data_IF_524900178095
#
_entry.id   IF_524900178095
#
_cell.length_a   1.000
_cell.length_b   1.000
_cell.length_c   1.000
_cell.angle_alpha   90.00
_cell.angle_beta   90.00
_cell.angle_gamma   90.00
#
_symmetry.space_group_name_H-M   'P 1'
#
loop_
_entity.id
_entity.type
_entity.pdbx_description
1 polymer ?
#
# COMPACT_ATOMS: atom_id res chain seq x y z
N UNK A 1 18.65 1.52 36.95
CA UNK A 1 20.13 2.26 35.88
C UNK A 1 21.35 1.45 36.52
N UNK A 2 21.91 0.65 36.33
CA UNK A 2 22.88 -0.43 36.50
C UNK A 2 23.12 0.28 34.75
N UNK A 3 24.36 1.14 34.97
CA UNK A 3 25.01 1.04 33.53
C UNK A 3 25.83 -0.30 32.85
N UNK A 4 24.84 -0.98 32.20
CA UNK A 4 25.66 -2.06 31.38
C UNK A 4 26.40 -1.62 30.88
N UNK A 5 27.99 -2.42 31.53
CA UNK A 5 29.56 -2.48 31.06
C UNK A 5 29.74 -3.32 29.76
N UNK A 6 29.84 -2.61 28.96
CA UNK A 6 30.26 -3.29 27.61
C UNK A 6 31.42 -3.61 27.39
N UNK A 7 32.29 -4.63 26.95
CA UNK A 7 33.50 -5.21 27.21
C UNK A 7 33.86 -4.87 26.06
N UNK A 8 35.16 -4.84 25.80
CA UNK A 8 36.12 -4.58 24.76
C UNK A 8 36.15 -5.82 23.96
N UNK A 9 36.13 -6.99 24.48
CA UNK A 9 35.73 -8.21 23.96
C UNK A 9 34.01 -8.19 23.27
N UNK A 10 33.25 -8.19 23.76
CA UNK A 10 31.94 -7.83 23.28
C UNK A 10 31.73 -6.99 21.87
N UNK A 11 32.63 -5.75 21.72
CA UNK A 11 32.92 -4.75 20.90
C UNK A 11 33.82 -5.48 19.51
N UNK A 12 34.47 -5.86 19.84
CA UNK A 12 35.27 -7.01 18.75
C UNK A 12 34.55 -8.35 18.56
N UNK A 13 34.30 -8.83 19.27
CA UNK A 13 32.82 -9.67 18.35
C UNK A 13 31.88 -9.28 17.52
N UNK A 14 31.56 -8.09 17.94
CA UNK A 14 30.34 -7.80 17.43
C UNK A 14 30.52 -7.07 15.71
N UNK A 15 31.80 -6.59 16.07
CA UNK A 15 32.50 -5.98 14.45
C UNK A 15 33.22 -7.79 13.96
N UNK A 16 33.65 -8.76 14.26
CA UNK A 16 33.77 -9.48 13.48
C UNK A 16 33.00 -10.32 13.15
N UNK A 17 31.77 -10.29 13.82
CA UNK A 17 30.74 -11.13 13.39
C UNK A 17 30.15 -10.37 12.24
N UNK A 18 30.19 -9.28 12.47
CA UNK A 18 29.50 -7.80 11.12
C UNK A 18 30.11 -7.28 10.27
N UNK A 19 31.31 -8.09 10.03
CA UNK A 19 31.86 -6.94 9.31
C UNK A 19 31.62 -6.46 8.02
N UNK A 20 31.04 -7.29 6.97
CA UNK A 20 30.15 -7.07 6.15
C UNK A 20 29.84 -6.08 5.98
N UNK A 21 28.75 -5.36 7.40
CA UNK A 21 27.89 -4.12 7.73
C UNK A 21 28.86 -2.98 7.70
N UNK A 22 30.17 -3.34 8.02
CA UNK A 22 31.08 -2.13 8.05
C UNK A 22 32.25 -2.15 6.72
N UNK A 23 31.91 -2.92 5.34
CA UNK A 23 33.05 -2.89 4.41
C UNK A 23 31.91 -2.28 3.56
N UNK A 24 32.49 -0.88 2.55
CA UNK A 24 32.24 -0.18 1.18
C UNK A 24 32.75 -0.35 0.36
N UNK A 25 31.78 0.07 -0.69
CA UNK A 25 32.50 -0.58 -2.02
C UNK A 25 32.90 0.50 -2.83
N UNK A 26 34.52 1.26 -2.84
CA UNK A 26 35.28 2.63 -3.23
C UNK A 26 35.31 2.43 -4.54
N UNK A 27 35.60 3.43 -5.46
CA UNK A 27 36.34 2.84 -6.85
C UNK A 27 37.28 3.63 -6.83
N UNK A 28 38.68 2.83 -7.05
CA UNK A 28 39.94 2.90 -6.98
C UNK A 28 40.46 4.32 -8.30
N UNK A 29 41.74 4.27 -7.94
CA UNK A 29 42.14 5.50 -8.96
C UNK A 29 42.55 5.11 -10.23
N UNK A 30 41.82 4.15 -10.75
CA UNK A 30 42.18 3.21 -11.98
C UNK A 30 40.79 3.54 -12.70
N UNK A 31 39.39 3.72 -11.70
CA UNK A 31 38.05 3.50 -11.98
C UNK A 31 37.77 1.65 -11.72
N UNK A 32 38.37 1.04 -10.95
CA UNK A 32 37.95 -0.41 -10.50
C UNK A 32 36.98 -0.45 -9.10
N UNK A 33 36.38 -1.22 -8.71
CA UNK A 33 35.65 -1.48 -7.65
C UNK A 33 36.75 -2.11 -6.66
N UNK A 34 36.73 -1.50 -5.00
CA UNK A 34 37.78 -1.79 -3.95
C UNK A 34 36.74 -2.27 -2.92
N UNK A 35 36.61 -3.25 -2.01
CA UNK A 35 36.03 -3.03 -0.79
C UNK A 35 36.80 -2.55 0.13
N UNK A 36 36.58 -1.84 1.41
CA UNK A 36 37.36 -0.85 1.95
C UNK A 36 36.39 -1.50 3.61
N UNK A 37 36.99 -1.90 4.37
CA UNK A 37 36.29 -1.74 6.05
C UNK A 37 36.78 -1.06 6.87
N UNK A 38 36.06 -0.54 7.72
CA UNK A 38 36.03 0.72 8.37
C UNK A 38 36.84 0.01 9.54
N UNK A 39 37.82 0.69 9.98
CA UNK A 39 38.52 0.75 11.08
C UNK A 39 37.32 0.37 12.57
N UNK A 40 37.75 -0.34 13.39
CA UNK A 40 36.99 -0.57 14.39
C UNK A 40 36.90 0.82 15.19
N UNK A 41 38.22 1.05 15.77
CA UNK A 41 38.12 2.25 16.16
C UNK A 41 37.05 3.60 15.43
N UNK A 42 36.88 3.63 14.02
CA UNK A 42 35.83 4.80 13.91
C UNK A 42 34.38 4.44 13.98
N UNK A 43 33.85 2.50 13.96
CA UNK A 43 32.83 2.08 14.24
C UNK A 43 32.18 1.83 15.78
N UNK A 44 33.21 1.76 16.63
CA UNK A 44 33.44 1.43 17.99
C UNK A 44 32.20 2.32 18.59
N UNK A 45 31.93 3.63 18.61
CA UNK A 45 30.58 4.21 19.53
C UNK A 45 29.64 3.51 18.84
N UNK A 46 29.41 3.75 17.53
CA UNK A 46 28.16 3.02 17.22
C UNK A 46 27.33 1.66 17.08
N UNK A 47 28.87 0.63 17.76
CA UNK A 47 29.16 -0.72 18.12
C UNK A 47 28.30 -0.91 19.42
N UNK A 48 29.03 0.09 20.41
CA UNK A 48 28.49 0.30 22.02
C UNK A 48 27.52 0.56 21.79
N UNK A 49 26.41 1.73 20.80
CA UNK A 49 25.14 2.14 20.83
C UNK A 49 24.50 0.83 20.80
N UNK A 50 24.86 0.36 19.40
CA UNK A 50 23.86 -1.39 19.38
C UNK A 50 23.72 -2.08 20.53
N UNK A 51 25.26 -2.10 21.08
CA UNK A 51 24.97 -3.47 22.15
C UNK A 51 24.09 -2.89 23.04
N UNK A 52 24.63 -1.73 23.44
CA UNK A 52 23.16 -1.33 24.54
C UNK A 52 21.68 -1.26 24.24
N UNK A 53 21.59 -0.58 23.46
CA UNK A 53 19.94 -0.72 23.04
C UNK A 53 19.61 -2.75 22.80
N UNK A 54 20.90 -3.40 22.52
CA UNK A 54 20.23 -4.71 22.28
C UNK A 54 19.85 -5.34 23.90
N UNK A 55 20.96 -4.86 24.64
CA UNK A 55 21.03 -4.72 25.97
C UNK A 55 19.98 -4.29 26.53
N UNK A 56 19.54 -3.42 26.16
CA UNK A 56 18.03 -2.55 27.39
C UNK A 56 17.30 -3.37 26.31
N UNK A 57 16.29 -3.94 25.09
CA UNK A 57 15.85 -4.63 24.76
C UNK A 57 15.10 -5.73 25.62
N UNK A 58 16.51 -6.37 25.60
CA UNK A 58 16.55 -7.75 26.01
C UNK A 58 15.89 -7.48 27.51
N UNK A 59 16.55 -6.61 28.45
CA UNK A 59 15.94 -6.45 29.87
C UNK A 59 14.68 -6.00 29.58
N UNK A 60 14.33 -5.19 28.92
CA UNK A 60 12.77 -4.54 29.07
C UNK A 60 11.75 -5.89 28.22
N UNK A 61 12.72 -7.26 27.34
CA UNK A 61 11.71 -7.99 26.74
C UNK A 61 11.23 -8.61 28.50
N UNK A 62 12.82 -9.38 28.83
CA UNK A 62 12.56 -9.66 30.09
C UNK A 62 11.73 -9.49 31.16
N UNK A 63 11.62 -8.17 31.48
CA UNK A 63 10.59 -7.46 32.53
C UNK A 63 9.24 -7.30 32.07
N UNK A 64 8.85 -7.69 30.72
CA UNK A 64 7.65 -7.72 30.05
C UNK A 64 7.44 -8.84 29.95
N UNK A 65 7.76 -9.83 29.79
CA UNK A 65 7.89 -11.31 30.25
C UNK A 65 7.29 -11.86 31.78
N UNK A 66 7.97 -10.82 32.92
CA UNK A 66 7.56 -11.12 34.13
C UNK A 66 6.39 -10.49 34.59
N UNK A 67 6.18 -9.28 33.89
CA UNK A 67 4.98 -8.79 34.03
C UNK A 67 3.71 -9.29 33.47
N UNK A 68 3.67 -10.11 32.20
CA UNK A 68 3.17 -10.62 31.87
C UNK A 68 2.56 -12.13 32.19
N UNK A 69 3.68 -12.50 33.27
CA UNK A 69 3.15 -14.04 34.13
C UNK A 69 2.67 -13.43 35.38
N UNK A 70 3.05 -12.32 35.79
CA UNK A 70 2.55 -11.89 36.91
C UNK A 70 0.79 -11.82 36.84
N UNK A 71 0.46 -11.30 35.93
CA UNK A 71 -0.88 -11.14 35.50
C UNK A 71 -1.76 -12.35 34.99
N UNK A 72 -1.08 -13.71 35.14
CA UNK A 72 -2.01 -14.52 34.78
C UNK A 72 -2.20 -14.99 36.24
N UNK A 73 -3.38 -16.01 36.22
CA UNK A 73 -4.01 -16.31 37.39
C UNK A 73 -3.75 -17.14 38.65
N UNK A 74 -3.38 -16.99 39.99
CA UNK A 74 -2.61 -18.32 40.56
C UNK A 74 -2.53 -19.57 40.76
N UNK A 75 -2.19 -20.23 41.61
CA UNK A 75 -2.62 -21.58 41.43
C UNK A 75 -4.42 -21.55 42.22
N UNK A 76 -4.98 -21.07 42.91
CA UNK A 76 -6.25 -20.68 43.28
C UNK A 76 -7.26 -20.27 42.36
N UNK A 77 -6.47 -19.86 40.90
CA UNK A 77 -7.60 -19.11 40.07
C UNK A 77 -7.84 -17.96 40.31
N UNK A 78 -7.14 -16.90 40.90
CA UNK A 78 -7.28 -15.37 41.37
C UNK A 78 -6.85 -15.24 40.05
N UNK A 79 -7.49 -14.25 39.76
CA UNK A 79 -6.97 -13.09 38.44
C UNK A 79 -6.00 -11.56 39.28
N UNK A 80 -4.93 -11.50 39.52
CA UNK A 80 -4.36 -10.48 39.86
C UNK A 80 -5.29 -9.34 38.76
N UNK A 81 -5.19 -8.22 39.94
CA UNK A 81 -5.60 -6.90 38.58
C UNK A 81 -3.93 -6.13 38.52
N UNK A 82 -4.37 -6.38 36.65
CA UNK A 82 -3.06 -5.87 35.55
C UNK A 82 -2.20 -4.59 36.36
N UNK A 83 -3.58 -3.58 36.68
CA UNK A 83 -3.07 -2.09 36.77
C UNK A 83 -2.11 -1.87 37.90
N UNK A 84 -2.40 -2.96 39.09
CA UNK A 84 -1.72 -2.62 40.30
C UNK A 84 -0.30 -3.78 40.27
N UNK A 85 0.04 -4.75 39.28
CA UNK A 85 0.84 -5.33 38.90
C UNK A 85 1.77 -4.66 38.19
N UNK A 86 1.12 -3.77 37.13
CA UNK A 86 2.25 -2.72 36.37
C UNK A 86 2.79 -1.75 37.62
N UNK A 87 1.64 -1.17 38.04
CA UNK A 87 2.42 -0.28 39.06
C UNK A 87 3.76 -1.03 39.76
N UNK A 88 3.50 -2.07 40.54
CA UNK A 88 4.54 -2.94 41.48
C UNK A 88 5.43 -2.52 40.50
N UNK A 89 5.31 -2.90 39.15
CA UNK A 89 6.62 -3.00 38.51
C UNK A 89 7.48 -1.29 38.22
N UNK A 90 6.75 -0.85 38.77
CA UNK A 90 7.18 1.00 38.60
C UNK A 90 6.79 1.47 36.75
N UNK A 91 5.68 0.19 36.25
CA UNK A 91 5.32 0.73 34.48
C UNK A 91 3.64 0.60 34.71
N UNK A 92 3.52 1.78 35.13
CA UNK A 92 1.61 1.97 35.29
C UNK A 92 0.75 1.89 33.73
N UNK A 93 -0.10 1.03 33.85
CA UNK A 93 -0.83 0.78 32.83
C UNK A 93 -1.44 2.09 32.26
N UNK A 94 -1.39 1.97 30.32
CA UNK A 94 -2.25 3.30 30.17
C UNK A 94 -3.14 2.44 29.23
N UNK A 95 -4.46 3.81 28.94
CA UNK A 95 -5.73 2.35 28.90
C UNK A 95 -5.68 3.76 27.40
N UNK A 96 -6.01 2.00 26.61
CA UNK A 96 -6.22 2.79 25.25
C UNK A 96 -7.74 2.97 24.72
N UNK A 97 -7.81 4.06 23.92
CA UNK A 97 -9.28 3.79 23.23
C UNK A 97 -9.96 2.51 22.10
N UNK A 98 -10.62 2.15 22.64
CA UNK A 98 -10.96 1.12 21.44
C UNK A 98 -10.81 1.40 19.60
N UNK A 99 -10.18 0.08 19.33
CA UNK A 99 -9.82 -0.03 18.28
C UNK A 99 -9.97 -0.81 17.16
N UNK A 100 -9.71 -1.03 15.72
CA UNK A 100 -9.68 -2.28 15.08
C UNK A 100 -8.85 -3.30 14.48
N UNK A 101 -8.55 -4.18 14.00
CA UNK A 101 -7.74 -4.96 13.58
C UNK A 101 -6.62 -4.08 12.90
N UNK A 102 -6.64 -3.72 12.31
CA UNK A 102 -6.20 -2.81 11.07
C UNK A 102 -6.13 -1.34 11.44
N UNK A 103 -6.08 -0.92 12.65
CA UNK A 103 -5.52 0.37 13.63
C UNK A 103 -4.23 0.59 13.78
N UNK A 104 -3.56 1.29 14.19
CA UNK A 104 -2.42 2.02 14.76
C UNK A 104 -2.39 2.33 15.66
N UNK A 105 -2.80 1.61 17.21
CA UNK A 105 -3.43 2.19 18.25
C UNK A 105 -2.06 2.70 18.82
N UNK A 106 -1.33 2.89 18.57
CA UNK A 106 0.20 2.59 18.93
C UNK A 106 1.20 3.18 17.99
N UNK A 107 1.90 4.40 17.61
CA UNK A 107 2.78 4.12 16.68
C UNK A 107 4.31 3.49 16.82
N UNK A 108 4.86 3.51 18.18
CA UNK A 108 6.31 2.83 18.49
C UNK A 108 6.29 1.39 17.99
N UNK A 109 4.73 0.56 18.81
CA UNK A 109 4.27 -0.86 17.78
C UNK A 109 3.48 -1.17 17.09
N UNK A 110 3.19 -0.40 15.62
CA UNK A 110 2.91 -0.05 14.84
C UNK A 110 1.89 -1.24 14.22
N UNK A 111 1.80 -2.14 13.64
CA UNK A 111 0.62 -3.37 13.24
C UNK A 111 1.26 -4.29 14.16
N UNK A 112 1.68 -4.54 15.16
CA UNK A 112 1.79 -5.96 15.64
C UNK A 112 1.06 -5.71 17.10
N UNK A 113 0.98 -4.30 17.81
CA UNK A 113 0.21 -3.97 18.74
C UNK A 113 -1.15 -4.52 18.45
N UNK A 114 -1.79 -3.96 16.84
CA UNK A 114 -2.76 -4.48 16.89
C UNK A 114 -3.30 -5.95 16.67
N UNK A 115 -2.34 -6.81 15.82
CA UNK A 115 -1.73 -8.10 15.58
C UNK A 115 -2.49 -8.95 16.82
N UNK A 116 -1.50 -8.65 18.02
CA UNK A 116 -1.67 -9.12 19.35
C UNK A 116 -2.93 -8.85 20.22
N UNK A 117 -3.29 -7.76 20.33
CA UNK A 117 -4.53 -7.53 21.00
C UNK A 117 -5.99 -8.43 20.60
N UNK A 118 -5.76 -8.62 19.07
CA UNK A 118 -6.87 -9.57 18.46
C UNK A 118 -6.51 -11.04 19.00
N UNK A 119 -5.60 -11.27 19.10
CA UNK A 119 -5.53 -12.55 19.24
C UNK A 119 -5.56 -13.24 21.14
N UNK A 120 -6.00 -11.93 21.84
CA UNK A 120 -6.23 -12.52 23.14
C UNK A 120 -7.94 -12.43 23.29
N UNK A 121 -7.93 -12.91 24.64
CA UNK A 121 -9.23 -13.45 24.96
C UNK A 121 -9.83 -13.10 26.36
N UNK A 122 -11.33 -12.76 26.39
CA UNK A 122 -11.39 -12.72 27.90
C UNK A 122 -11.50 -13.51 28.57
N UNK A 123 -10.95 -14.89 28.47
CA UNK A 123 -10.54 -15.92 29.41
C UNK A 123 -9.47 -15.21 30.52
N UNK A 124 -9.19 -16.25 31.32
CA UNK A 124 -8.16 -16.11 32.55
C UNK A 124 -7.06 -15.68 32.14
N UNK A 125 -6.18 -17.02 31.15
CA UNK A 125 -5.06 -17.13 30.71
C UNK A 125 -4.47 -15.99 29.51
N UNK A 126 -5.73 -16.21 28.79
CA UNK A 126 -5.31 -15.60 27.29
C UNK A 126 -5.78 -13.62 27.20
N UNK A 127 -5.94 -13.76 28.19
CA UNK A 127 -6.26 -11.86 28.50
C UNK A 127 -4.83 -11.19 28.36
N UNK A 128 -3.60 -11.76 28.73
CA UNK A 128 -2.69 -10.88 28.63
C UNK A 128 -1.65 -11.39 27.03
N UNK A 129 -1.04 -10.26 26.37
CA UNK A 129 -0.33 -10.81 25.16
C UNK A 129 0.85 -11.27 25.95
N UNK A 130 1.86 -11.80 24.89
CA UNK A 130 3.19 -12.12 25.19
C UNK A 130 4.03 -10.32 24.97
N UNK A 131 5.27 -10.32 25.47
CA UNK A 131 5.56 -9.03 25.08
C UNK A 131 5.71 -8.95 23.28
N UNK A 132 5.52 -7.49 23.46
CA UNK A 132 5.41 -7.01 22.21
C UNK A 132 6.62 -5.88 21.71
N UNK A 133 7.91 -6.31 20.88
CA UNK A 133 8.82 -5.45 20.46
C UNK A 133 8.29 -4.21 19.64
N UNK A 134 8.49 -2.22 20.28
CA UNK A 134 8.22 -1.58 19.19
C UNK A 134 9.32 -1.30 19.02
N UNK A 135 9.33 -0.17 18.39
CA UNK A 135 11.24 0.55 17.98
C UNK A 135 12.04 1.16 18.98
N UNK A 136 11.13 2.06 19.83
CA UNK A 136 12.06 2.06 21.03
C UNK A 136 11.77 1.40 22.44
N UNK A 137 10.30 0.80 22.64
CA UNK A 137 9.60 0.13 23.98
C UNK A 137 9.11 -1.48 23.78
N UNK A 138 9.06 -1.92 24.89
CA UNK A 138 8.37 -3.50 24.71
C UNK A 138 6.66 -3.18 25.52
N UNK A 139 5.92 -3.63 24.61
CA UNK A 139 4.74 -3.46 25.39
C UNK A 139 4.06 -4.89 25.84
N UNK A 140 3.08 -4.79 26.49
CA UNK A 140 2.36 -6.15 27.52
C UNK A 140 0.89 -5.04 27.33
N UNK A 141 0.03 -6.47 26.38
CA UNK A 141 -1.21 -5.62 26.24
C UNK A 141 -2.15 -6.83 27.65
N UNK A 142 -2.98 -5.88 27.74
CA UNK A 142 -4.46 -6.53 28.73
C UNK A 142 -5.60 -6.12 28.16
N UNK A 143 -6.36 -7.14 27.90
CA UNK A 143 -7.75 -6.86 27.40
C UNK A 143 -8.59 -6.67 28.64
N UNK A 144 -8.87 -5.70 28.18
CA UNK A 144 -10.11 -4.58 28.92
C UNK A 144 -11.69 -5.62 28.62
N UNK A 145 -11.83 -5.41 27.45
CA UNK A 145 -13.41 -5.37 26.94
C UNK A 145 -12.86 -5.67 25.30
N UNK A 146 -14.12 -6.70 24.93
CA UNK A 146 -14.32 -6.53 23.46
C UNK A 146 -15.60 -6.36 23.34
N UNK A 147 -15.51 -4.70 22.71
CA UNK A 147 -16.60 -4.59 21.44
C UNK A 147 -17.14 -5.46 20.50
N UNK A 148 -18.82 -6.11 20.88
CA UNK A 148 -18.91 -6.65 19.54
C UNK A 148 -19.05 -5.74 18.17
N UNK A 149 -19.28 -6.48 17.07
CA UNK A 149 -18.81 -5.92 15.80
C UNK A 149 -20.34 -5.03 15.61
N UNK A 150 -20.23 -4.15 15.31
CA UNK A 150 -21.46 -2.74 15.38
C UNK A 150 -21.41 -2.29 13.61
N UNK A 151 -22.57 -1.69 13.11
CA UNK A 151 -22.43 -1.06 12.33
C UNK A 151 -22.54 0.14 13.27
N UNK A 152 -21.53 1.60 13.10
CA UNK A 152 -21.95 2.84 13.51
C UNK A 152 -23.20 3.48 13.90
N UNK A 153 -23.84 4.31 14.54
CA UNK A 153 -24.89 4.83 13.83
C UNK A 153 -24.34 6.09 13.24
N UNK A 154 -25.04 6.98 12.23
CA UNK A 154 -25.00 7.77 11.24
C UNK A 154 -24.26 8.92 11.98
N UNK A 155 -25.01 9.48 13.25
CA UNK A 155 -24.29 10.58 13.91
C UNK A 155 -23.15 10.38 14.42
N UNK A 156 -22.68 9.21 15.21
CA UNK A 156 -21.46 8.61 15.44
C UNK A 156 -19.84 9.00 14.51
N UNK A 157 -20.36 8.92 12.93
CA UNK A 157 -19.66 8.82 12.04
C UNK A 157 -19.94 10.17 11.13
N UNK A 158 -20.98 10.83 11.49
CA UNK A 158 -21.54 11.62 10.58
C UNK A 158 -20.31 12.83 9.82
N UNK A 159 -19.02 13.17 10.90
CA UNK A 159 -18.20 14.25 10.50
C UNK A 159 -17.04 13.40 9.51
N UNK A 160 -17.24 12.20 9.77
CA UNK A 160 -15.86 11.39 8.75
C UNK A 160 -17.23 11.04 7.29
N UNK A 161 -17.96 10.53 7.69
CA UNK A 161 -19.01 10.05 6.27
C UNK A 161 -18.64 12.20 5.50
N UNK A 162 -19.23 12.84 6.15
CA UNK A 162 -19.32 13.98 5.30
C UNK A 162 -18.04 14.55 4.73
N UNK A 163 -17.02 14.11 4.65
CA UNK A 163 -15.76 14.91 3.89
C UNK A 163 -15.43 13.77 2.51
N UNK A 164 -15.91 12.15 2.98
CA UNK A 164 -16.19 11.31 2.19
C UNK A 164 -16.93 11.69 0.79
N UNK A 165 -18.19 12.41 1.30
CA UNK A 165 -19.70 12.47 0.43
C UNK A 165 -19.18 13.74 0.01
N UNK A 166 -18.44 15.01 0.56
CA UNK A 166 -17.73 16.11 -0.16
C UNK A 166 -17.27 15.54 -1.17
N UNK A 167 -16.01 14.95 -1.26
CA UNK A 167 -14.76 14.79 -2.19
C UNK A 167 -15.84 13.53 -3.30
N UNK A 168 -16.20 12.95 -2.58
CA UNK A 168 -17.63 12.11 -3.70
C UNK A 168 -18.16 13.36 -4.69
N UNK A 169 -18.81 13.77 -4.05
CA UNK A 169 -19.90 14.83 -4.76
C UNK A 169 -18.70 16.30 -5.65
N UNK A 170 -17.71 16.29 -5.29
CA UNK A 170 -16.76 17.18 -5.85
C UNK A 170 -16.15 16.14 -7.28
N UNK A 171 -15.86 14.92 -7.00
CA UNK A 171 -15.44 14.34 -8.25
C UNK A 171 -16.64 14.10 -9.18
N UNK A 172 -17.68 14.15 -8.87
CA UNK A 172 -18.85 13.51 -9.42
C UNK A 172 -19.65 14.88 -10.05
N UNK A 173 -19.30 16.32 -9.81
CA UNK A 173 -19.80 17.19 -10.50
C UNK A 173 -18.58 17.99 -11.22
N UNK A 174 -17.17 17.33 -10.51
CA UNK A 174 -16.03 17.73 -12.10
C UNK A 174 -16.31 16.69 -13.12
N UNK A 175 -16.62 15.32 -12.96
CA UNK A 175 -16.27 14.66 -14.17
C UNK A 175 -17.78 15.34 -15.04
N UNK A 176 -19.14 15.34 -14.32
CA UNK A 176 -20.38 16.02 -14.71
C UNK A 176 -19.87 17.42 -15.98
N UNK A 177 -19.07 18.21 -15.24
CA UNK A 177 -18.79 19.28 -16.08
C UNK A 177 -17.95 18.84 -17.24
N UNK A 178 -17.06 17.87 -17.03
CA UNK A 178 -16.04 17.20 -18.50
C UNK A 178 -16.90 16.74 -19.51
N UNK A 179 -17.73 16.05 -19.11
CA UNK A 179 -18.64 15.26 -19.95
C UNK A 179 -19.71 16.28 -20.49
N UNK A 180 -20.12 17.46 -20.25
CA UNK A 180 -20.58 18.77 -20.84
C UNK A 180 -19.96 19.42 -21.47
N UNK A 181 -19.06 19.95 -21.42
CA UNK A 181 -17.79 20.51 -22.36
C UNK A 181 -17.51 19.61 -23.51
N UNK A 182 -17.15 18.40 -23.21
CA UNK A 182 -17.00 17.48 -24.59
C UNK A 182 -18.39 17.32 -25.52
N UNK A 183 -19.74 17.14 -25.09
CA UNK A 183 -20.78 17.06 -25.93
C UNK A 183 -21.67 18.68 -26.35
N UNK A 184 -20.87 19.57 -25.84
CA UNK A 184 -21.02 20.87 -25.90
C UNK A 184 -19.73 21.58 -27.49
N UNK A 185 -18.37 20.33 -27.38
CA UNK A 185 -17.72 20.50 -28.43
C UNK A 185 -17.77 19.96 -29.74
N UNK A 186 -18.26 19.01 -29.34
CA UNK A 186 -18.81 17.38 -30.65
C UNK A 186 -19.94 18.02 -31.21
N UNK A 187 -20.90 18.69 -30.07
CA UNK A 187 -22.37 19.12 -31.10
C UNK A 187 -21.45 20.54 -32.26
N UNK A 188 -20.83 21.49 -31.45
CA UNK A 188 -20.18 22.87 -31.60
C UNK A 188 -19.94 22.22 -33.49
N UNK A 189 -18.83 21.71 -33.04
CA UNK A 189 -17.63 21.06 -34.33
C UNK A 189 -18.32 20.46 -35.31
N UNK A 190 -20.01 19.46 -35.21
CA UNK A 190 -20.77 19.66 -35.99
C UNK A 190 -21.93 20.43 -36.66
N UNK A 191 -21.95 21.07 -35.76
CA UNK A 191 -22.21 22.65 -36.47
C UNK A 191 -21.49 23.37 -37.12
N UNK A 192 -20.17 22.80 -37.51
CA UNK A 192 -19.15 23.79 -38.35
C UNK A 192 -18.83 25.30 -37.54
N UNK A 193 -18.83 25.51 -36.18
CA UNK A 193 -18.01 25.91 -35.02
C UNK A 193 -17.23 25.53 -35.05
N UNK A 194 -16.37 26.76 -34.49
CA UNK A 194 -14.43 25.85 -34.00
C UNK A 194 -14.80 25.55 -32.62
N UNK A 195 -13.80 24.84 -32.08
CA UNK A 195 -13.60 24.05 -30.75
C UNK A 195 -13.74 25.53 -29.65
N UNK A 196 -13.32 26.56 -30.09
CA UNK A 196 -13.30 27.82 -29.07
C UNK A 196 -14.59 28.19 -28.57
N UNK A 197 -15.47 28.33 -30.04
CA UNK A 197 -16.76 29.03 -30.11
C UNK A 197 -17.51 27.91 -29.26
N UNK A 198 -17.82 26.61 -29.47
CA UNK A 198 -18.23 25.46 -29.55
C UNK A 198 -18.14 24.99 -27.69
N UNK A 199 -17.25 25.45 -27.26
CA UNK A 199 -17.06 25.69 -25.54
C UNK A 199 -17.37 27.04 -25.15
N UNK A 200 -17.22 27.92 -25.68
CA UNK A 200 -17.36 29.28 -24.96
C UNK A 200 -18.60 29.77 -23.98
N UNK A 201 -19.99 28.70 -23.98
CA UNK A 201 -20.60 28.44 -22.84
C UNK A 201 -20.22 27.90 -21.60
N UNK A 202 -19.29 27.40 -21.75
CA UNK A 202 -18.93 26.59 -20.78
C UNK A 202 -17.75 27.79 -19.69
N UNK A 203 -17.55 28.53 -20.30
CA UNK A 203 -16.88 29.13 -19.03
C UNK A 203 -15.44 28.86 -19.03
N UNK A 204 -14.87 27.52 -19.66
CA UNK A 204 -13.65 27.24 -19.69
C UNK A 204 -12.25 27.87 -20.29
N UNK A 205 -11.12 27.93 -20.04
CA UNK A 205 -9.87 28.51 -20.99
C UNK A 205 -9.62 27.43 -22.05
N UNK A 206 -9.79 27.83 -23.33
CA UNK A 206 -9.20 27.00 -24.23
C UNK A 206 -7.71 27.78 -24.47
N UNK A 207 -6.63 26.38 -24.49
CA UNK A 207 -5.18 26.58 -25.00
C UNK A 207 -5.28 25.92 -26.04
N UNK A 208 -4.31 26.73 -26.91
CA UNK A 208 -3.85 25.49 -28.59
C UNK A 208 -2.70 25.51 -27.48
N UNK A 209 -2.04 23.94 -28.31
CA UNK A 209 -0.93 23.53 -28.29
C UNK A 209 -0.22 23.71 -29.66
N UNK A 210 1.35 23.79 -29.34
CA UNK A 210 2.19 23.39 -30.30
C UNK A 210 2.11 22.15 -31.02
N UNK A 211 2.38 21.67 -31.78
CA UNK A 211 2.35 20.22 -32.70
C UNK A 211 3.41 19.35 -31.55
N UNK A 212 2.54 18.16 -31.24
CA UNK A 212 3.46 17.16 -30.22
C UNK A 212 3.36 16.17 -31.43
N UNK A 213 4.47 14.99 -30.54
CA UNK A 213 4.41 13.68 -31.31
C UNK A 213 4.52 12.67 -29.60
N UNK A 214 4.61 11.92 -30.37
CA UNK A 214 4.43 10.86 -28.73
C UNK A 214 5.96 10.84 -28.06
N UNK A 215 6.57 10.75 -28.84
CA UNK A 215 8.08 10.83 -28.20
C UNK A 215 8.21 12.34 -27.67
N UNK A 216 8.47 13.49 -28.32
CA UNK A 216 8.23 14.80 -27.86
C UNK A 216 7.49 15.51 -26.89
N UNK A 217 6.16 15.27 -26.48
CA UNK A 217 5.11 15.46 -26.20
C UNK A 217 5.42 15.06 -25.08
N UNK A 218 5.76 13.54 -24.41
CA UNK A 218 6.03 12.88 -23.15
C UNK A 218 7.09 13.58 -22.42
N UNK A 219 8.25 14.38 -22.97
CA UNK A 219 9.26 15.06 -22.71
C UNK A 219 8.75 16.60 -22.88
N UNK A 220 7.52 17.10 -22.99
CA UNK A 220 7.14 18.36 -22.78
C UNK A 220 7.29 19.45 -21.52
N UNK A 221 7.90 20.73 -21.67
CA UNK A 221 6.95 21.27 -20.44
C UNK A 221 6.05 21.53 -20.21
N UNK A 222 4.86 21.01 -20.99
CA UNK A 222 3.73 21.72 -20.77
C UNK A 222 2.64 20.36 -20.16
N UNK A 223 2.84 19.79 -18.65
CA UNK A 223 2.40 19.01 -17.95
C UNK A 223 0.56 18.12 -18.67
N UNK A 224 0.30 19.40 -19.36
CA UNK A 224 -1.02 19.04 -20.02
C UNK A 224 -1.02 18.34 -21.49
N UNK A 225 0.19 18.73 -22.37
CA UNK A 225 0.36 17.85 -23.54
C UNK A 225 0.99 16.38 -22.91
N UNK A 226 1.73 16.52 -21.60
CA UNK A 226 2.61 15.36 -21.81
C UNK A 226 0.78 13.89 -21.05
N UNK A 227 -0.05 14.74 -20.54
CA UNK A 227 -1.14 13.73 -20.00
C UNK A 227 -1.77 14.10 -21.33
N UNK A 228 -2.50 14.57 -22.36
CA UNK A 228 -3.00 14.21 -23.88
C UNK A 228 -2.23 13.20 -24.34
N UNK A 229 -0.96 13.19 -24.34
CA UNK A 229 -0.06 12.36 -25.40
C UNK A 229 -0.52 11.03 -25.34
N UNK A 230 -0.80 10.46 -24.56
CA UNK A 230 -1.73 8.84 -24.44
C UNK A 230 -3.03 9.25 -24.45
N UNK A 231 -3.77 9.89 -24.53
CA UNK A 231 -5.55 10.18 -23.99
C UNK A 231 -5.57 10.03 -26.25
N UNK A 232 -4.90 11.48 -26.67
CA UNK A 232 -4.96 11.46 -28.07
C UNK A 232 -4.96 10.39 -29.25
N UNK A 233 -3.87 9.23 -28.92
CA UNK A 233 -3.43 8.47 -30.29
C UNK A 233 -4.88 7.60 -30.75
N UNK A 234 -5.83 7.38 -29.21
CA UNK A 234 -6.90 6.64 -30.09
C UNK A 234 -7.95 7.80 -30.97
N UNK A 235 -7.96 8.92 -31.09
CA UNK A 235 -8.68 9.66 -31.73
C UNK A 235 -8.34 10.03 -33.23
N UNK A 236 -9.42 10.28 -33.74
CA UNK A 236 -9.25 10.70 -35.54
C UNK A 236 -9.18 11.96 -35.30
N UNK A 237 -8.10 12.88 -36.44
CA UNK A 237 -8.88 14.62 -36.73
C UNK A 237 -10.59 14.67 -36.81
N UNK A 238 -10.46 16.32 -36.28
CA UNK A 238 -12.01 16.24 -35.86
C UNK A 238 -12.52 15.77 -34.37
N UNK A 239 -12.44 14.76 -34.01
CA UNK A 239 -12.28 14.49 -32.76
C UNK A 239 -12.19 15.27 -31.31
N UNK A 240 -13.08 14.92 -30.62
CA UNK A 240 -13.01 15.71 -29.34
C UNK A 240 -12.75 14.25 -28.69
N UNK A 241 -11.80 13.97 -26.92
CA UNK A 241 -11.20 13.37 -26.07
C UNK A 241 -12.36 12.90 -25.42
N UNK A 242 -12.19 12.24 -24.34
CA UNK A 242 -12.97 12.23 -23.54
C UNK A 242 -12.46 12.92 -22.31
N UNK A 243 -12.99 13.11 -21.02
CA UNK A 243 -12.11 14.06 -20.26
C UNK A 243 -11.32 13.03 -19.50
N UNK A 244 -9.86 14.01 -19.56
CA UNK A 244 -8.40 12.88 -18.88
C UNK A 244 -8.33 13.84 -17.73
N UNK A 245 -8.43 12.94 -16.45
CA UNK A 245 -7.49 13.34 -14.92
C UNK A 245 -6.58 14.04 -15.53
N UNK A 246 -6.12 15.66 -14.92
CA UNK A 246 -5.03 16.42 -14.94
C UNK A 246 -5.07 16.89 -13.71
N UNK A 247 -4.39 16.69 -12.72
CA UNK A 247 -3.86 17.51 -11.16
C UNK A 247 -5.53 17.34 -10.93
N UNK A 248 -5.79 18.67 -9.94
CA UNK A 248 -7.22 18.60 -9.70
C UNK A 248 -8.18 18.89 -10.53
N UNK A 249 -8.32 18.66 -12.02
CA UNK A 249 -9.02 18.89 -13.12
C UNK A 249 -9.36 17.88 -14.26
N UNK A 250 -10.25 17.83 -14.65
CA UNK A 250 -10.18 16.91 -15.79
C UNK A 250 -9.83 18.38 -17.10
N UNK A 251 -9.03 17.57 -18.36
CA UNK A 251 -8.83 18.34 -19.78
C UNK A 251 -9.70 17.50 -20.80
N UNK A 252 -10.25 18.43 -21.45
CA UNK A 252 -10.88 17.57 -22.61
C UNK A 252 -10.29 18.55 -23.91
N UNK A 253 -9.58 17.58 -25.11
CA UNK A 253 -8.48 18.21 -25.96
C UNK A 253 -9.31 18.04 -27.89
N UNK A 254 -9.81 18.12 -28.45
CA UNK A 254 -10.16 18.61 -29.83
C UNK A 254 -8.69 18.29 -30.75
N UNK A 255 -8.73 17.25 -31.34
CA UNK A 255 -7.47 16.61 -32.39
C UNK A 255 -7.81 17.42 -33.82
N UNK A 256 -7.68 18.98 -33.93
CA UNK A 256 -7.53 19.57 -34.81
C UNK A 256 -6.77 18.76 -36.03
N UNK A 257 -5.82 17.98 -36.17
CA UNK A 257 -4.88 17.36 -37.12
C UNK A 257 -3.60 16.56 -37.17
N UNK A 258 -3.89 15.22 -37.96
CA UNK A 258 -2.97 14.65 -37.75
C UNK A 258 -1.71 14.62 -38.94
N UNK A 259 -0.61 14.98 -38.85
CA UNK A 259 0.53 14.56 -39.42
C UNK A 259 0.89 13.11 -39.77
N UNK A 260 0.92 12.83 -41.01
CA UNK A 260 1.61 11.28 -41.40
C UNK A 260 3.24 11.87 -40.63
N UNK A 261 3.89 10.73 -40.06
CA UNK A 261 5.15 10.26 -39.81
C UNK A 261 5.82 9.93 -41.29
N UNK A 262 6.63 11.44 -41.17
CA UNK A 262 7.27 11.43 -42.63
C UNK A 262 8.85 10.03 -42.68
N UNK A 263 8.47 9.22 -43.76
CA UNK A 263 8.94 8.04 -44.03
C UNK A 263 11.26 8.41 -43.58
N UNK A 264 10.71 9.62 -43.99
CA UNK A 264 13.24 10.05 -44.15
C UNK A 264 13.25 10.10 -42.69
N UNK A 265 12.14 10.64 -41.92
CA UNK A 265 12.97 10.67 -40.29
C UNK A 265 12.74 9.14 -39.76
N UNK A 266 12.12 8.63 -39.99
CA UNK A 266 11.76 7.33 -39.77
C UNK A 266 13.18 6.51 -39.31
N UNK A 267 14.18 6.77 -39.88
CA UNK A 267 15.86 6.17 -39.75
C UNK A 267 16.44 6.93 -38.58
N UNK A 268 16.27 7.83 -38.10
CA UNK A 268 16.37 8.56 -36.80
C UNK A 268 15.67 8.39 -35.48
N UNK A 269 14.22 7.77 -35.69
CA UNK A 269 13.85 7.31 -34.58
C UNK A 269 13.78 5.44 -34.67
N UNK A 270 14.32 5.07 -35.41
CA UNK A 270 13.90 3.38 -35.34
C UNK A 270 14.88 2.75 -34.31
N UNK A 271 16.18 3.60 -33.71
CA UNK A 271 16.68 3.03 -32.30
C UNK A 271 16.09 3.16 -31.46
N UNK A 272 15.51 4.28 -31.07
CA UNK A 272 14.50 4.61 -29.89
C UNK A 272 13.17 3.98 -30.26
N UNK A 273 12.55 3.54 -31.32
CA UNK A 273 11.39 2.63 -31.22
C UNK A 273 11.79 1.56 -31.11
N UNK A 274 13.16 0.52 -31.41
CA UNK A 274 13.46 -0.69 -31.08
C UNK A 274 13.78 -0.53 -29.65
N UNK A 275 14.46 0.36 -29.06
CA UNK A 275 14.67 0.57 -27.82
C UNK A 275 12.76 0.41 -26.50
N UNK A 276 12.32 1.10 -27.35
CA UNK A 276 10.74 1.37 -26.29
C UNK A 276 10.19 0.04 -26.85
N UNK A 277 10.20 -0.83 -27.58
CA UNK A 277 9.56 -2.06 -28.05
C UNK A 277 10.03 -2.85 -26.97
N UNK A 278 11.89 -2.69 -27.19
CA UNK A 278 12.59 -4.26 -26.09
C UNK A 278 12.05 -3.52 -24.91
N UNK A 279 11.35 -2.51 -24.23
CA UNK A 279 11.39 -2.52 -22.79
C UNK A 279 9.98 -3.03 -22.52
N UNK A 280 9.17 -2.72 -23.73
CA UNK A 280 7.77 -2.63 -23.57
C UNK A 280 8.20 -4.65 -23.17
N UNK A 281 8.27 -4.99 -23.79
CA UNK A 281 8.59 -6.83 -24.41
C UNK A 281 8.94 -7.20 -22.74
N UNK A 282 10.26 -6.71 -22.61
CA UNK A 282 10.97 -6.87 -21.32
C UNK A 282 10.19 -6.97 -20.04
N UNK A 283 9.32 -5.68 -19.81
CA UNK A 283 8.52 -5.73 -19.08
C UNK A 283 7.43 -7.05 -18.76
N UNK A 284 7.06 -7.03 -20.29
CA UNK A 284 5.87 -8.40 -20.32
C UNK A 284 6.55 -9.59 -19.71
N UNK A 285 7.36 -10.41 -20.89
CA UNK A 285 8.09 -11.12 -20.33
C UNK A 285 8.47 -11.40 -18.85
N UNK A 286 9.52 -10.07 -18.24
CA UNK A 286 9.21 -10.64 -16.30
C UNK A 286 7.96 -10.63 -15.73
N UNK A 287 7.38 -10.17 -15.91
CA UNK A 287 5.76 -10.03 -15.26
C UNK A 287 5.44 -11.97 -16.11
N UNK A 288 5.28 -12.41 -17.16
CA UNK A 288 4.85 -13.75 -16.97
C UNK A 288 5.68 -14.55 -16.47
N UNK A 289 7.51 -14.29 -16.80
CA UNK A 289 7.98 -14.98 -15.55
C UNK A 289 7.88 -14.60 -14.40
N UNK A 290 7.24 -13.65 -13.77
CA UNK A 290 6.84 -13.50 -11.88
C UNK A 290 5.57 -14.04 -11.94
N UNK A 291 4.89 -14.45 -12.87
CA UNK A 291 3.55 -15.15 -12.37
C UNK A 291 3.79 -16.45 -13.55
N UNK A 292 4.19 -17.03 -13.80
CA UNK A 292 5.21 -18.75 -13.77
C UNK A 292 5.60 -18.95 -12.56
N UNK A 293 6.68 -18.03 -12.09
CA UNK A 293 7.25 -18.23 -10.68
C UNK A 293 6.39 -18.66 -9.73
N UNK A 294 5.60 -17.28 -9.09
CA UNK A 294 4.29 -17.46 -8.10
C UNK A 294 3.13 -18.57 -8.67
N UNK A 295 3.63 -19.37 -9.38
CA UNK A 295 2.16 -19.98 -9.96
C UNK A 295 1.85 -21.07 -8.77
N UNK A 296 0.69 -21.37 -8.49
CA UNK A 296 0.00 -21.70 -7.50
C UNK A 296 0.75 -23.22 -6.85
N UNK A 297 0.50 -24.02 -8.37
CA UNK A 297 1.36 -25.27 -8.31
C UNK A 297 2.95 -25.24 -7.47
N UNK A 298 3.43 -24.42 -7.69
CA UNK A 298 4.92 -24.22 -7.43
C UNK A 298 5.13 -23.72 -5.85
N UNK A 299 4.42 -23.42 -4.99
CA UNK A 299 4.42 -22.09 -3.62
C UNK A 299 2.96 -23.02 -3.42
N UNK A 300 3.30 -23.49 -1.97
CA UNK A 300 2.08 -23.64 -0.82
C UNK A 300 1.95 -22.69 -0.14
N UNK A 301 0.95 -21.97 -0.06
CA UNK A 301 0.82 -20.66 0.80
C UNK A 301 0.32 -21.11 1.83
N UNK A 302 0.61 -21.28 2.99
CA UNK A 302 0.46 -21.48 4.15
C UNK A 302 -0.18 -21.01 5.04
N UNK A 303 -0.32 -19.13 4.88
CA UNK A 303 -1.33 -18.14 5.42
C UNK A 303 -2.62 -17.97 4.64
N UNK A 304 -2.97 -18.55 3.45
CA UNK A 304 -4.29 -18.89 3.18
C UNK A 304 -4.60 -19.95 3.79
N UNK A 305 -5.99 -19.46 4.89
CA UNK A 305 -6.81 -21.13 5.72
C UNK A 305 -7.14 -21.35 4.87
N UNK A 306 -7.33 -22.38 4.52
CA UNK A 306 -8.22 -23.13 3.41
C UNK A 306 -10.12 -22.90 3.61
N UNK A 307 -10.19 -22.16 2.60
CA UNK A 307 -11.44 -21.92 2.08
C UNK A 307 -12.03 -22.76 0.75
N UNK A 308 -11.14 -23.83 0.68
CA UNK A 308 -11.84 -24.93 -0.49
C UNK A 308 -12.45 -26.15 0.28
N UNK A 309 -13.26 -26.08 1.35
CA UNK A 309 -13.71 -27.17 1.88
C UNK A 309 -15.10 -26.87 1.93
N UNK A 310 -15.90 -26.89 0.67
CA UNK A 310 -17.27 -26.19 0.40
C UNK A 310 -18.28 -25.47 -0.48
N UNK A 311 -17.83 -26.55 -1.81
CA UNK A 311 -18.46 -26.48 -2.97
C UNK A 311 -18.89 -27.80 -2.74
N UNK A 312 -19.28 -28.72 -2.49
CA UNK A 312 -20.66 -29.72 -2.69
C UNK A 312 -21.48 -29.11 -3.77
N UNK A 313 -21.56 -30.15 -4.23
CA UNK A 313 -22.21 -31.17 -5.76
C UNK A 313 -23.68 -30.64 -5.63
N UNK A 314 -24.37 -29.91 -7.03
CA UNK A 314 -25.39 -29.93 -7.17
C UNK A 314 -25.87 -31.02 -7.04
N UNK A 315 -26.63 -31.47 -6.26
CA UNK A 315 -27.92 -32.39 -6.71
C UNK A 315 -29.05 -32.18 -6.78
N UNK A 316 -29.13 -33.08 -8.36
CA UNK A 316 -30.38 -32.76 -9.38
C UNK A 316 -31.43 -33.34 -8.76
N UNK A 317 -32.28 -32.09 -8.22
CA UNK A 317 -33.61 -32.35 -7.72
C UNK A 317 -34.34 -31.76 -9.04
N UNK A 318 -34.77 -32.61 -10.13
CA UNK A 318 -35.25 -32.92 -10.97
C UNK A 318 -36.42 -33.68 -10.59
N UNK A 319 -37.74 -32.76 -10.12
CA UNK A 319 -38.78 -33.41 -10.73
C UNK A 319 -39.59 -34.76 -11.39
N UNK A 320 -39.72 -35.37 -10.68
CA UNK A 320 -40.42 -36.73 -11.41
C UNK A 320 -41.72 -36.29 -11.07
N UNK A 321 -42.51 -35.47 -11.85
CA UNK A 321 -44.48 -35.20 -11.73
C UNK A 321 -44.82 -35.65 -13.28
N UNK A 322 -45.38 -36.37 -13.44
CA UNK A 322 -46.67 -36.81 -14.72
C UNK A 322 -45.87 -37.35 -15.90
N UNK A 323 -46.14 -38.00 -16.14
CA UNK A 323 -46.67 -39.05 -17.01
C UNK A 323 -46.86 -40.96 -17.09
N UNK A 324 -48.54 -40.79 -16.29
CA UNK A 324 -48.57 -42.05 -16.78
C UNK A 324 -50.53 -42.20 -16.29
N UNK A 325 -51.22 -41.69 -17.35
CA UNK A 325 -52.47 -41.83 -17.43
C UNK A 325 -53.35 -42.30 -18.72
N UNK A 326 -52.39 -43.79 -19.01
CA UNK A 326 -53.54 -44.48 -20.07
C UNK A 326 -52.51 -45.90 -20.08
N UNK A 327 -53.26 -46.95 -19.81
CA UNK A 327 -54.88 -47.68 -20.74
C UNK A 327 -54.82 -48.48 -19.33
N UNK A 328 -56.00 -48.59 -18.73
CA UNK A 328 -57.12 -49.90 -18.44
C UNK A 328 -57.43 -50.99 -18.93
N UNK A 329 -57.02 -52.57 -18.63
CA UNK A 329 -58.55 -52.70 -17.55
C UNK A 329 -57.93 -53.60 -16.47
#
# INVERSE_FOLDING_TARGET
DETLEISDEDVQDYYELRIEDYTTTETDTNGQPREVVADLDAVRAGIVAALRRQAALEQADAAAAELAFRAIPDRDGTVPEFAAEADKAGRPAQKLAPFARFSVPLEDGGAAVAAAAFELEPNAYDRVSAPIAGTDHVYVLYLEKIHEPRVPAFEEVADQVREVARQKAEAAALAARGTAIQEAAAAGLADGKTFKQAVAATGVAVQTTEPFTGLSGSSATNEVVQTLVQAVVSYNPGEVTDPVPHGDGLVVAYLQARTAADPATFDSYQSEIAAAIRNRRGQGLFRDWQAALLAPERFTDFQRLADDAGEGEDADFEKEAAEDAEETP
#
